data_IF_229147251970
#
_entry.id   IF_229147251970
#
_cell.length_a   1.000
_cell.length_b   1.000
_cell.length_c   1.000
_cell.angle_alpha   90.00
_cell.angle_beta   90.00
_cell.angle_gamma   90.00
#
_symmetry.space_group_name_H-M   'P 1'
#
loop_
_entity.id
_entity.type
_entity.pdbx_description
1 polymer ?
#
# COMPACT_ATOMS: atom_id res chain seq x y z
N UNK A 1 15.48 -4.80 -11.06
CA UNK A 1 15.17 -6.37 -10.81
C UNK A 1 15.65 -6.89 -9.21
N UNK A 2 14.63 -7.21 -8.22
CA UNK A 2 15.04 -7.66 -7.16
C UNK A 2 16.22 -8.46 -7.29
N UNK A 3 17.15 -8.81 -6.58
CA UNK A 3 18.27 -10.63 -6.64
C UNK A 3 16.80 -10.90 -5.75
N UNK A 4 16.23 -11.87 -6.90
CA UNK A 4 15.52 -12.78 -5.97
C UNK A 4 16.83 -14.11 -6.07
N UNK A 5 17.07 -14.60 -4.97
CA UNK A 5 18.17 -15.85 -4.74
C UNK A 5 17.25 -16.50 -5.57
N UNK A 6 17.82 -17.11 -6.69
CA UNK A 6 17.25 -18.17 -7.47
C UNK A 6 17.24 -19.87 -6.41
N UNK A 7 16.20 -20.25 -6.59
CA UNK A 7 15.68 -21.49 -6.02
C UNK A 7 14.70 -20.96 -4.66
N UNK A 8 14.53 -20.52 -4.31
CA UNK A 8 14.04 -19.37 -2.57
C UNK A 8 12.82 -18.72 -3.52
N UNK A 9 11.25 -19.45 -2.76
CA UNK A 9 9.80 -18.70 -2.85
C UNK A 9 9.90 -18.04 -2.03
N UNK A 10 9.15 -16.65 -2.53
CA UNK A 10 9.10 -15.86 -1.87
C UNK A 10 7.76 -15.10 -2.41
N UNK A 11 7.11 -14.04 -1.57
CA UNK A 11 6.01 -13.38 -2.40
C UNK A 11 6.81 -11.65 -1.78
N UNK A 12 6.64 -11.13 -2.90
CA UNK A 12 6.49 -9.31 -3.27
C UNK A 12 5.16 -8.51 -3.87
N UNK A 13 5.26 -8.01 -2.32
CA UNK A 13 4.18 -6.63 -2.47
C UNK A 13 4.36 -5.44 -3.20
N UNK A 14 3.98 -4.62 -3.82
CA UNK A 14 3.88 -3.38 -3.83
C UNK A 14 3.01 -2.81 -3.17
N UNK A 15 3.10 -1.71 -2.16
CA UNK A 15 2.79 -0.91 -1.66
C UNK A 15 2.80 0.67 -1.39
N UNK A 16 2.36 1.42 -2.64
CA UNK A 16 3.10 2.65 -2.77
C UNK A 16 1.86 3.72 -3.48
N UNK A 17 1.88 3.83 -4.52
CA UNK A 17 0.57 4.72 -5.11
C UNK A 17 -0.71 4.01 -5.58
N UNK A 18 -0.20 2.72 -6.05
CA UNK A 18 -0.91 1.78 -6.07
C UNK A 18 -0.53 0.53 -5.33
N UNK A 19 -0.99 -0.64 -5.22
CA UNK A 19 -0.73 -1.65 -5.00
C UNK A 19 -0.87 -3.25 -5.48
N UNK A 20 0.43 -4.06 -5.26
CA UNK A 20 0.24 -5.43 -6.78
C UNK A 20 0.62 -6.08 -5.46
N UNK A 21 0.47 -7.83 -6.24
CA UNK A 21 0.89 -8.63 -5.82
C UNK A 21 1.69 -9.89 -5.88
N UNK A 22 3.01 -10.01 -6.08
CA UNK A 22 2.99 -11.41 -7.01
C UNK A 22 4.41 -12.35 -6.26
N UNK A 23 4.12 -13.69 -6.61
CA UNK A 23 4.62 -14.72 -5.73
C UNK A 23 5.52 -15.21 -7.21
N UNK A 24 6.87 -15.41 -6.21
CA UNK A 24 7.73 -16.30 -7.20
C UNK A 24 8.09 -17.51 -6.46
N UNK A 25 8.29 -18.72 -7.31
CA UNK A 25 8.12 -19.90 -6.71
C UNK A 25 9.78 -20.74 -7.03
N UNK A 26 10.75 -19.93 -7.09
CA UNK A 26 12.20 -20.18 -7.31
C UNK A 26 12.54 -20.20 -8.76
N UNK A 27 11.75 -19.97 -9.74
CA UNK A 27 12.09 -19.96 -11.05
C UNK A 27 11.13 -19.21 -12.21
N UNK A 28 10.13 -19.32 -11.75
CA UNK A 28 8.79 -18.27 -12.31
C UNK A 28 8.26 -17.41 -11.42
N UNK A 29 7.16 -16.29 -12.06
CA UNK A 29 6.64 -15.52 -11.23
C UNK A 29 5.18 -15.24 -11.83
N UNK A 30 4.98 -15.91 -10.89
CA UNK A 30 3.01 -16.35 -11.06
C UNK A 30 2.26 -14.74 -10.39
N UNK A 31 0.98 -14.62 -10.94
CA UNK A 31 0.64 -13.20 -10.25
C UNK A 31 -1.56 -13.95 -10.43
N UNK A 32 -1.56 -14.27 -8.87
CA UNK A 32 -2.84 -15.29 -9.22
C UNK A 32 -4.03 -14.01 -9.48
N UNK A 33 -4.19 -12.65 -9.02
CA UNK A 33 -4.90 -11.27 -9.05
C UNK A 33 -4.05 -10.38 -10.06
N UNK A 34 -5.53 -10.25 -10.81
CA UNK A 34 -5.10 -9.59 -12.17
C UNK A 34 -5.26 -7.60 -11.14
N UNK A 35 -4.52 -7.04 -11.74
CA UNK A 35 -4.51 -5.77 -11.14
C UNK A 35 -5.78 -5.03 -12.45
N UNK A 36 -6.97 -4.38 -11.58
CA UNK A 36 -7.56 -3.44 -12.59
C UNK A 36 -7.79 -2.40 -11.48
N UNK A 37 -6.30 -1.78 -11.24
CA UNK A 37 -6.27 -0.32 -10.90
C UNK A 37 -7.10 0.19 -9.66
N UNK A 38 -6.50 1.36 -9.55
CA UNK A 38 -6.74 2.39 -8.09
C UNK A 38 -8.37 2.17 -7.79
N UNK A 39 -9.45 2.19 -9.22
CA UNK A 39 -11.14 1.96 -9.07
C UNK A 39 -11.45 1.27 -8.10
N UNK A 40 -10.72 -0.09 -8.54
CA UNK A 40 -11.65 -1.05 -8.31
C UNK A 40 -10.76 -2.01 -6.72
N UNK A 41 -9.43 -1.83 -7.43
CA UNK A 41 -8.30 -2.41 -6.64
C UNK A 41 -7.88 -1.32 -5.91
N UNK A 42 -6.36 -1.69 -5.58
CA UNK A 42 -5.29 -1.60 -5.03
C UNK A 42 -5.21 -1.08 -3.35
N UNK A 43 -5.97 -2.04 -2.88
CA UNK A 43 -5.77 -1.70 -1.04
C UNK A 43 -4.90 -1.47 -0.53
N UNK A 44 -4.95 -0.92 0.74
CA UNK A 44 -3.58 -0.82 1.48
C UNK A 44 -2.20 0.51 0.86
N UNK A 45 -2.94 1.00 -0.72
CA UNK A 45 -2.03 2.12 -1.46
C UNK A 45 -2.21 3.32 -0.66
N UNK A 46 -2.00 4.11 -0.99
CA UNK A 46 -2.37 5.66 -1.15
C UNK A 46 -3.56 6.19 -1.84
N UNK A 47 -3.42 5.02 -2.99
CA UNK A 47 -5.28 5.66 -3.54
C UNK A 47 -6.12 5.04 -2.60
N UNK A 48 -6.53 3.88 -1.79
CA UNK A 48 -6.87 2.82 -0.76
C UNK A 48 -7.17 4.33 0.01
N UNK A 49 -5.89 4.81 0.78
CA UNK A 49 -6.59 5.79 1.79
C UNK A 49 -7.07 7.06 1.20
N UNK A 50 -6.66 7.32 0.44
CA UNK A 50 -7.08 8.42 -0.18
C UNK A 50 -8.63 8.57 -0.38
N UNK A 51 -9.06 7.45 -1.02
CA UNK A 51 -10.51 7.15 -1.49
C UNK A 51 -11.28 7.40 0.12
N UNK A 52 -10.38 6.45 1.16
CA UNK A 52 -10.98 6.12 2.32
C UNK A 52 -11.84 7.55 3.16
N UNK A 53 -10.29 8.40 2.96
CA UNK A 53 -10.04 9.63 3.70
C UNK A 53 -11.50 10.93 2.91
N UNK A 54 -11.42 10.53 1.48
CA UNK A 54 -12.56 11.52 1.37
C UNK A 54 -14.31 10.90 1.46
N UNK A 55 -13.87 9.54 1.25
CA UNK A 55 -14.97 8.64 2.05
C UNK A 55 -15.83 9.67 3.41
N UNK A 56 -15.04 9.00 4.07
CA UNK A 56 -15.09 9.48 5.50
C UNK A 56 -15.71 10.54 5.85
N UNK A 57 -14.52 11.75 5.21
CA UNK A 57 -14.73 13.62 5.23
C UNK A 57 -16.33 13.59 4.83
N UNK A 58 -17.02 12.70 3.75
CA UNK A 58 -18.19 13.77 3.43
C UNK A 58 -19.22 12.73 3.72
N UNK A 59 -19.08 11.74 4.45
CA UNK A 59 -20.36 10.47 5.25
C UNK A 59 -20.17 11.21 6.81
N UNK A 60 -18.97 11.88 6.96
CA UNK A 60 -19.09 12.45 9.05
C UNK A 60 -18.51 11.03 9.67
N UNK A 61 -17.87 10.29 8.80
CA UNK A 61 -17.36 8.86 9.67
C UNK A 61 -16.30 9.02 10.56
N UNK A 62 -15.25 10.37 10.22
CA UNK A 62 -13.94 10.68 10.95
C UNK A 62 -14.40 11.70 12.58
N UNK A 63 -13.79 11.35 12.98
CA UNK A 63 -13.75 12.61 14.38
C UNK A 63 -13.52 14.03 13.81
N UNK A 64 -14.04 15.16 14.19
CA UNK A 64 -14.41 16.01 13.83
C UNK A 64 -13.10 17.17 14.21
N UNK A 65 -11.74 16.43 14.94
CA UNK A 65 -10.59 16.81 15.01
C UNK A 65 -9.73 16.66 13.72
N UNK A 66 -9.85 15.50 13.24
CA UNK A 66 -9.49 15.10 11.63
C UNK A 66 -9.50 15.60 10.48
N UNK A 67 -11.24 16.17 10.52
CA UNK A 67 -11.87 16.50 9.97
C UNK A 67 -10.95 18.24 9.47
N UNK A 68 -10.89 18.78 10.26
CA UNK A 68 -10.76 20.10 10.60
C UNK A 68 -8.85 19.80 10.30
N UNK A 69 -8.49 19.03 10.99
CA UNK A 69 -7.05 19.07 10.24
C UNK A 69 -6.57 19.01 8.43
N UNK A 70 -7.73 17.41 8.00
CA UNK A 70 -7.97 17.40 6.57
C UNK A 70 -8.38 18.70 5.64
N UNK A 71 -8.78 19.51 6.16
CA UNK A 71 -9.33 21.04 5.51
C UNK A 71 -8.57 22.17 5.66
N UNK A 72 -7.77 21.44 6.33
CA UNK A 72 -6.24 22.87 6.96
C UNK A 72 -5.07 22.49 5.69
N UNK A 73 -5.24 21.06 5.45
CA UNK A 73 -4.02 20.26 4.53
C UNK A 73 -5.02 20.28 3.26
N UNK A 74 -5.96 20.39 2.57
CA UNK A 74 -6.55 19.88 1.35
C UNK A 74 -7.81 20.52 1.31
N UNK A 75 -8.09 21.30 -0.12
CA UNK A 75 -8.93 21.76 -0.34
C UNK A 75 -10.12 20.81 -0.46
N UNK A 76 -11.14 20.94 0.27
CA UNK A 76 -11.80 19.72 0.13
C UNK A 76 -13.25 19.72 -0.17
N UNK A 77 -13.52 21.13 -0.96
CA UNK A 77 -14.41 21.46 -1.49
C UNK A 77 -15.00 19.96 -2.70
N UNK A 78 -16.09 20.30 -2.85
CA UNK A 78 -17.01 19.16 -3.71
C UNK A 78 -16.56 18.95 -4.99
N UNK A 79 -16.73 20.48 -5.50
CA UNK A 79 -15.97 20.78 -6.83
C UNK A 79 -14.60 20.69 -7.13
N UNK A 80 -13.28 20.89 -6.13
CA UNK A 80 -12.21 20.90 -6.53
C UNK A 80 -12.16 19.19 -6.60
N UNK A 81 -12.33 18.14 -5.68
CA UNK A 81 -12.40 16.81 -5.39
C UNK A 81 -13.05 16.53 -6.88
N UNK A 82 -14.07 16.53 -7.24
CA UNK A 82 -14.58 16.22 -8.57
C UNK A 82 -13.59 16.28 -9.56
N UNK A 83 -13.53 17.99 -9.90
CA UNK A 83 -12.59 18.42 -11.02
C UNK A 83 -10.81 17.43 -11.07
N UNK A 84 -10.85 17.08 -10.00
CA UNK A 84 -9.31 16.32 -10.04
C UNK A 84 -9.90 14.94 -10.21
N UNK A 85 -10.49 14.22 -9.70
CA UNK A 85 -11.05 12.99 -10.05
C UNK A 85 -11.47 12.82 -11.39
N UNK A 86 -12.28 13.45 -11.85
CA UNK A 86 -13.04 13.18 -13.24
C UNK A 86 -12.64 14.04 -14.50
N UNK A 87 -11.86 14.76 -14.26
CA UNK A 87 -11.51 15.80 -15.47
C UNK A 87 -10.48 16.45 -15.82
N UNK A 88 -9.06 15.99 -14.55
CA UNK A 88 -8.05 16.01 -14.53
C UNK A 88 -7.02 14.51 -14.77
N UNK A 89 -6.11 15.13 -15.42
CA UNK A 89 -5.02 13.76 -15.67
C UNK A 89 -4.57 13.31 -14.28
N UNK A 90 -4.21 11.79 -14.00
CA UNK A 90 -3.59 11.55 -13.06
C UNK A 90 -4.63 11.86 -11.82
N UNK A 91 -5.90 11.20 -11.72
CA UNK A 91 -6.51 11.24 -10.73
C UNK A 91 -6.21 10.03 -9.81
N UNK A 92 -5.08 8.98 -9.52
CA UNK A 92 -4.63 8.24 -8.94
C UNK A 92 -3.21 8.85 -8.40
N UNK A 93 -2.54 9.90 -8.81
CA UNK A 93 -1.80 10.58 -8.11
C UNK A 93 -2.00 11.87 -7.02
N UNK A 94 -3.47 12.26 -7.52
CA UNK A 94 -3.87 13.32 -7.00
C UNK A 94 -4.63 12.57 -5.32
N UNK A 95 -5.25 10.81 -5.24
CA UNK A 95 -5.67 10.26 -4.28
C UNK A 95 -4.62 9.90 -3.27
N UNK A 96 -3.31 9.30 -4.09
CA UNK A 96 -2.51 8.84 -3.01
C UNK A 96 -1.66 10.50 -2.35
N UNK A 97 -1.64 11.50 -2.72
CA UNK A 97 -1.41 12.60 -2.07
C UNK A 97 -2.03 12.63 -0.10
N UNK A 98 -3.19 12.07 -0.17
CA UNK A 98 -3.75 11.73 1.21
C UNK A 98 -3.25 10.69 1.80
N UNK A 99 -2.54 9.36 0.66
CA UNK A 99 -1.89 8.89 1.77
C UNK A 99 -0.61 9.18 2.75
N UNK A 100 -0.12 10.59 2.43
CA UNK A 100 1.33 11.23 3.22
C UNK A 100 0.40 11.59 4.38
N UNK A 101 -0.75 11.99 4.18
CA UNK A 101 -1.67 12.16 5.57
C UNK A 101 -1.81 11.40 6.50
N UNK A 102 -1.82 10.08 6.08
CA UNK A 102 -2.46 9.15 6.54
C UNK A 102 -0.73 8.62 7.50
N UNK A 103 0.14 8.43 6.89
CA UNK A 103 1.08 8.48 7.66
C UNK A 103 1.97 9.69 9.01
N UNK A 104 1.69 10.45 8.42
CA UNK A 104 1.70 11.68 9.47
C UNK A 104 1.26 11.93 10.07
N UNK A 105 0.22 11.07 10.48
CA UNK A 105 -1.25 10.70 11.39
C UNK A 105 -1.32 9.35 12.11
N UNK A 106 -0.37 8.51 11.72
CA UNK A 106 -1.08 7.33 12.02
C UNK A 106 -0.53 6.80 13.64
N UNK A 107 -0.47 7.20 14.42
CA UNK A 107 -0.30 7.29 15.81
C UNK A 107 -2.11 7.61 16.43
N UNK A 108 -2.81 8.88 15.75
CA UNK A 108 -4.06 8.57 16.18
C UNK A 108 -5.29 7.58 16.03
N UNK A 109 -6.00 6.82 16.78
CA UNK A 109 -7.03 6.21 16.85
C UNK A 109 -7.96 5.98 15.53
N UNK A 110 -7.98 6.45 15.22
CA UNK A 110 -8.75 6.56 13.71
C UNK A 110 -8.08 6.21 12.50
N UNK A 111 -6.64 6.61 12.29
CA UNK A 111 -5.89 6.23 11.33
C UNK A 111 -5.15 4.94 11.81
N UNK A 112 -4.84 4.73 12.85
CA UNK A 112 -4.62 2.95 13.28
C UNK A 112 -5.50 2.43 13.05
N UNK A 113 -7.42 2.59 13.09
CA UNK A 113 -7.99 1.64 12.46
C UNK A 113 -8.09 1.65 11.19
N UNK A 114 -7.87 2.61 10.14
CA UNK A 114 -8.07 2.83 8.86
C UNK A 114 -6.61 2.13 8.28
N UNK A 115 -5.74 2.32 8.94
CA UNK A 115 -4.45 1.05 8.05
C UNK A 115 -4.35 0.05 8.42
N UNK A 116 -5.19 -0.78 9.71
CA UNK A 116 -5.49 -1.96 9.72
C UNK A 116 -6.21 -2.73 9.11
N UNK A 117 -7.09 -1.64 9.03
CA UNK A 117 -8.13 -2.19 7.60
C UNK A 117 -7.86 -2.56 6.59
N UNK A 118 -7.00 -1.75 5.73
CA UNK A 118 -6.58 -1.13 4.55
C UNK A 118 -5.37 -2.91 4.35
N UNK A 119 -4.34 -2.98 5.95
CA UNK A 119 -3.91 -3.86 5.47
C UNK A 119 -4.25 -5.48 5.32
N UNK A 120 -5.71 -5.66 6.66
CA UNK A 120 -5.98 -6.84 6.64
C UNK A 120 -6.85 -6.99 5.03
N UNK A 121 -7.54 -5.84 4.55
CA UNK A 121 -7.82 -6.32 3.04
C UNK A 121 -6.86 -6.90 1.89
N UNK A 122 -5.82 -5.97 1.77
CA UNK A 122 -4.59 -6.16 0.94
C UNK A 122 -4.12 -8.10 1.39
N UNK A 123 -4.02 -7.85 2.41
CA UNK A 123 -3.56 -9.53 2.87
C UNK A 123 -4.30 -10.64 2.40
N UNK A 124 -5.62 -10.47 2.84
CA UNK A 124 -7.08 -12.02 2.72
C UNK A 124 -6.88 -11.36 1.04
N UNK A 125 -6.81 -10.43 0.24
CA UNK A 125 -6.92 -10.70 -1.60
C UNK A 125 -6.09 -10.50 -1.98
N UNK A 126 -4.98 -10.19 -1.67
CA UNK A 126 -3.93 -10.87 -2.65
C UNK A 126 -2.85 -11.90 -1.72
N UNK A 127 -2.27 -11.64 -0.83
CA UNK A 127 -1.50 -12.62 -0.18
C UNK A 127 -2.00 -13.80 0.58
N UNK A 128 -3.12 -14.20 0.73
CA UNK A 128 -3.61 -15.18 1.49
C UNK A 128 -4.40 -16.24 0.08
N UNK A 129 -3.93 -15.58 -1.47
CA UNK A 129 -4.61 -16.26 -2.28
C UNK A 129 -3.71 -17.07 -2.20
N UNK A 130 -1.69 -17.16 -1.90
CA UNK A 130 -1.03 -17.86 -2.10
C UNK A 130 -1.10 -19.00 -1.08
N UNK A 131 -1.25 -20.43 -1.55
CA UNK A 131 -1.94 -21.46 -0.20
C UNK A 131 -0.70 -21.29 0.94
N UNK A 132 1.17 -21.53 0.72
CA UNK A 132 2.24 -21.18 1.29
C UNK A 132 1.94 -19.68 1.54
N UNK A 133 1.86 -19.31 1.99
CA UNK A 133 1.79 -17.56 2.48
C UNK A 133 2.23 -17.40 3.58
N UNK A 134 2.21 -18.03 4.59
CA UNK A 134 2.93 -18.53 5.81
C UNK A 134 3.90 -19.02 5.77
N UNK A 135 4.68 -20.01 4.78
CA UNK A 135 5.86 -20.44 5.03
C UNK A 135 7.06 -19.65 4.06
N UNK A 136 6.54 -18.99 3.30
CA UNK A 136 7.65 -17.79 2.39
C UNK A 136 7.48 -16.63 3.31
N UNK A 137 9.19 -15.85 3.07
CA UNK A 137 9.14 -14.58 2.96
C UNK A 137 7.91 -13.65 2.15
N UNK A 138 7.56 -12.60 2.93
CA UNK A 138 7.05 -11.34 2.18
C UNK A 138 7.45 -9.85 2.35
N UNK A 139 8.02 -9.80 1.25
CA UNK A 139 8.74 -8.72 0.49
C UNK A 139 7.56 -7.62 0.53
N UNK A 140 8.10 -6.32 0.96
CA UNK A 140 7.37 -4.79 0.38
C UNK A 140 7.80 -4.07 0.05
N UNK A 141 7.52 -2.99 -0.97
CA UNK A 141 8.32 -2.32 -1.91
C UNK A 141 7.14 -1.33 -1.78
N UNK A 142 7.85 0.23 -1.52
CA UNK A 142 6.86 0.95 -1.84
C UNK A 142 6.64 2.18 -0.70
N UNK A 143 6.36 3.63 -0.68
CA UNK A 143 6.53 4.34 0.45
C UNK A 143 5.23 4.11 2.04
N UNK A 144 4.67 3.55 1.19
CA UNK A 144 3.47 3.27 2.22
C UNK A 144 4.14 1.83 3.13
N UNK A 145 4.36 0.74 2.44
CA UNK A 145 4.16 -0.30 3.01
C UNK A 145 5.64 0.09 3.97
N UNK A 146 6.90 1.02 3.87
CA UNK A 146 8.09 1.34 4.44
C UNK A 146 8.05 2.34 5.60
N UNK A 147 6.70 3.73 4.89
CA UNK A 147 6.79 4.06 6.65
C UNK A 147 5.39 3.66 7.39
N UNK A 148 5.02 2.05 6.77
CA UNK A 148 3.78 1.94 8.21
C UNK A 148 4.40 0.83 8.33
N UNK A 149 5.85 0.05 8.33
CA UNK A 149 6.46 -1.20 8.29
C UNK A 149 5.95 -1.32 9.91
N UNK A 150 5.87 -0.86 10.54
CA UNK A 150 5.25 -1.26 12.30
C UNK A 150 4.07 -2.03 12.47
N UNK A 151 2.82 -1.14 11.73
CA UNK A 151 1.87 -1.46 11.87
C UNK A 151 1.69 -3.03 10.76
N UNK A 152 2.15 -2.67 9.84
CA UNK A 152 2.34 -4.08 8.57
C UNK A 152 2.81 -5.43 9.52
N UNK A 153 4.42 -4.53 10.30
CA UNK A 153 4.73 -6.16 10.87
C UNK A 153 3.94 -6.62 11.98
N UNK A 154 3.07 -5.97 12.77
CA UNK A 154 2.03 -6.43 13.83
C UNK A 154 0.94 -7.47 13.04
N UNK A 155 0.76 -6.87 11.95
CA UNK A 155 -0.71 -7.68 11.34
C UNK A 155 -0.35 -8.86 10.91
N UNK A 156 1.35 -9.06 10.53
CA UNK A 156 2.14 -10.35 9.61
C UNK A 156 2.28 -10.84 10.78
N UNK A 157 2.59 -10.34 11.85
CA UNK A 157 2.60 -11.77 13.13
C UNK A 157 1.58 -12.11 13.06
N UNK A 158 0.85 -11.45 13.95
CA UNK A 158 -0.74 -11.98 14.56
C UNK A 158 -1.12 -12.88 13.58
N UNK A 159 -1.01 -13.03 12.23
CA UNK A 159 -1.09 -13.85 11.17
C UNK A 159 -0.33 -15.21 10.93
N UNK A 160 0.73 -14.89 11.57
CA UNK A 160 2.18 -16.35 11.86
C UNK A 160 2.51 -16.28 10.15
N UNK A 161 2.39 -15.11 9.65
CA UNK A 161 3.23 -14.83 8.19
C UNK A 161 5.01 -14.16 8.29
N UNK A 162 5.56 -14.80 7.80
CA UNK A 162 7.31 -13.76 7.61
C UNK A 162 7.48 -12.72 7.07
N UNK A 163 7.72 -12.00 7.92
CA UNK A 163 8.10 -10.58 7.13
C UNK A 163 9.67 -10.73 6.40
N UNK A 164 9.90 -10.38 5.05
CA UNK A 164 10.80 -10.45 4.51
C UNK A 164 11.65 -8.89 4.49
N UNK A 165 12.27 -8.52 3.62
CA UNK A 165 12.85 -7.32 2.99
C UNK A 165 11.67 -6.14 3.21
N UNK A 166 11.50 -4.58 3.84
CA UNK A 166 11.12 -3.59 3.31
C UNK A 166 11.94 -2.53 2.66
N UNK A 167 11.43 -1.95 1.80
CA UNK A 167 11.99 -0.59 0.99
C UNK A 167 11.40 -0.13 0.22
N UNK A 168 11.46 1.15 0.87
CA UNK A 168 11.64 2.32 0.34
C UNK A 168 11.09 2.80 -1.43
N UNK A 169 12.44 2.47 -1.90
CA UNK A 169 12.35 2.63 -3.41
C UNK A 169 13.35 1.74 -3.99
N UNK A 170 12.69 0.89 -5.09
CA UNK A 170 13.58 -0.43 -5.65
C UNK A 170 14.72 0.25 -6.22
N UNK A 171 15.02 1.15 -6.52
CA UNK A 171 16.03 1.87 -7.30
C UNK A 171 17.40 1.60 -6.84
N UNK A 172 17.37 2.01 -5.40
CA UNK A 172 18.81 2.00 -4.70
C UNK A 172 19.35 0.76 -4.82
N UNK A 173 18.45 -1.05 -5.29
CA UNK A 173 18.62 -1.63 -4.75
C UNK A 173 19.23 -2.60 -6.49
N UNK A 174 18.45 -1.88 -7.31
CA UNK A 174 18.81 -1.74 -8.84
C UNK A 174 19.84 -1.28 -9.52
N UNK A 175 20.57 0.13 -8.62
CA UNK A 175 21.90 0.44 -9.36
C UNK A 175 23.20 -0.41 -9.06
N UNK A 176 22.62 -0.96 -7.26
CA UNK A 176 23.84 -1.12 -7.00
C UNK A 176 23.97 -3.04 -7.63
N UNK A 177 22.86 -3.74 -7.97
CA UNK A 177 22.90 -5.00 -8.64
C UNK A 177 23.52 -4.69 -10.29
N UNK A 178 23.46 -3.31 -10.56
CA UNK A 178 24.04 -3.37 -12.20
C UNK A 178 25.56 -3.28 -11.84
N UNK A 179 25.82 -2.07 -11.09
CA UNK A 179 27.22 -2.28 -10.61
C UNK A 179 27.80 -3.10 -10.43
N UNK A 180 27.29 -4.66 -9.59
CA UNK A 180 28.59 -5.33 -9.31
C UNK A 180 28.24 -6.27 -10.51
N UNK A 181 27.45 -6.32 -11.35
CA UNK A 181 27.57 -7.49 -12.61
C UNK A 181 27.70 -6.97 -14.21
N UNK A 182 28.34 -5.34 -13.92
CA UNK A 182 28.92 -4.98 -15.26
C UNK A 182 30.40 -5.38 -14.77
#
# INVERSE_FOLDING_TARGET
>A
MYKRQPGIKSITSILGTGSNCTYYDGKNILQKVDSLGYVLMDDASGNYFGRQLIRDYYFDKMPLSVQKSISKSFDMQSNTIKDHIYKRTNPNTYLAKFGRFVIDNKELPYFKKLIRKGFNLFISNQIEQFSDCREVPLHFIGSIGFYLKDELSEILESKKMIIGKVLRKPIDGLVNYHLENI
#
